data_IF_673932694740
#
_entry.id   IF_673932694740
#
_cell.length_a   1.000
_cell.length_b   1.000
_cell.length_c   1.000
_cell.angle_alpha   90.00
_cell.angle_beta   90.00
_cell.angle_gamma   90.00
#
_symmetry.space_group_name_H-M   'P 1'
#
loop_
_entity.id
_entity.type
_entity.pdbx_description
1 polymer ?
#
# COMPACT_ATOMS: atom_id res chain seq x y z
N UNK A 1 -18.02 -16.65 22.21
CA UNK A 1 -16.49 -15.74 22.30
C UNK A 1 -16.41 -14.88 20.90
N UNK A 2 -16.79 -13.57 21.15
CA UNK A 2 -17.13 -12.77 19.94
C UNK A 2 -15.58 -12.37 19.89
N UNK A 3 -14.43 -12.28 19.22
CA UNK A 3 -13.41 -11.85 18.77
C UNK A 3 -13.82 -10.44 18.19
N UNK A 4 -13.83 -8.94 18.93
CA UNK A 4 -14.02 -8.03 18.07
C UNK A 4 -13.21 -7.42 16.99
N UNK A 5 -13.84 -7.36 15.63
CA UNK A 5 -13.36 -7.31 14.57
C UNK A 5 -12.41 -6.34 14.55
N UNK A 6 -11.16 -6.34 15.19
CA UNK A 6 -10.26 -4.75 15.60
C UNK A 6 -9.83 -4.17 14.16
N UNK A 7 -10.95 -3.00 13.82
CA UNK A 7 -10.62 -2.19 12.69
C UNK A 7 -9.73 -1.43 12.36
N UNK A 8 -8.53 -2.40 12.02
CA UNK A 8 -7.58 -1.43 11.47
C UNK A 8 -7.82 -0.70 10.85
N UNK A 9 -7.99 0.79 10.67
CA UNK A 9 -7.57 1.94 10.16
C UNK A 9 -6.32 1.90 9.72
N UNK A 10 -5.95 1.23 8.56
CA UNK A 10 -4.95 1.13 7.66
C UNK A 10 -5.04 2.46 7.31
N UNK A 11 -3.55 3.75 7.21
CA UNK A 11 -3.56 4.42 6.61
C UNK A 11 -2.33 4.33 5.51
N UNK A 12 -2.58 5.00 4.57
CA UNK A 12 -1.75 4.11 2.61
C UNK A 12 -0.02 4.23 3.40
N UNK A 13 0.58 5.40 4.47
CA UNK A 13 1.58 5.72 5.08
C UNK A 13 1.88 3.70 5.92
N UNK A 14 1.80 3.41 6.32
CA UNK A 14 1.60 2.32 7.16
C UNK A 14 1.64 1.26 5.73
N UNK A 15 0.82 1.24 4.97
CA UNK A 15 1.23 0.48 4.02
C UNK A 15 2.85 0.47 2.98
N UNK A 16 3.40 1.80 2.73
CA UNK A 16 4.32 2.19 2.31
C UNK A 16 5.74 1.51 3.15
N UNK A 17 5.52 1.40 4.40
CA UNK A 17 6.44 1.25 5.53
C UNK A 17 6.38 -0.34 5.20
N UNK A 18 5.28 -0.87 5.24
CA UNK A 18 5.05 -2.77 4.92
C UNK A 18 5.97 -3.28 4.14
N UNK A 19 5.95 -2.68 3.14
CA UNK A 19 5.97 -2.51 1.44
C UNK A 19 7.66 -2.15 1.67
N UNK A 20 8.11 -1.72 2.26
CA UNK A 20 9.76 -1.36 2.15
C UNK A 20 10.07 -2.28 3.28
N UNK A 21 10.05 -2.79 4.09
CA UNK A 21 10.18 -3.85 4.81
C UNK A 21 10.04 -4.93 4.03
N UNK A 22 9.19 -5.52 3.44
CA UNK A 22 9.17 -6.60 2.71
C UNK A 22 9.98 -6.68 1.74
N UNK A 23 10.10 -5.97 0.77
CA UNK A 23 10.51 -5.64 -0.50
C UNK A 23 12.06 -4.92 -0.05
N UNK A 24 12.76 -4.61 0.79
CA UNK A 24 14.07 -3.63 0.85
C UNK A 24 14.68 -4.88 1.28
N UNK A 25 14.30 -6.27 1.07
CA UNK A 25 15.37 -7.53 1.50
C UNK A 25 15.99 -7.91 -0.07
N UNK A 26 15.23 -7.78 -1.09
CA UNK A 26 15.09 -7.91 -2.62
C UNK A 26 15.93 -7.13 -3.31
N UNK A 27 17.31 -7.74 -3.82
CA UNK A 27 18.47 -6.68 -4.34
C UNK A 27 18.26 -5.89 -5.38
N UNK A 28 17.12 -6.61 -6.39
CA UNK A 28 16.28 -5.57 -7.07
C UNK A 28 15.24 -4.42 -6.71
N UNK A 29 15.14 -4.43 -5.63
CA UNK A 29 14.25 -3.18 -4.98
C UNK A 29 14.75 -2.31 -4.08
N UNK A 30 16.26 -2.67 -3.25
CA UNK A 30 17.28 -2.16 -2.47
C UNK A 30 17.54 -0.36 -2.96
N UNK A 31 17.56 -0.50 -4.35
CA UNK A 31 17.95 0.80 -4.88
C UNK A 31 16.79 1.42 -5.44
N UNK A 32 15.63 1.23 -5.03
CA UNK A 32 14.25 2.05 -5.68
C UNK A 32 13.50 2.71 -4.60
N UNK A 33 14.09 4.33 -5.30
CA UNK A 33 13.67 5.56 -4.04
C UNK A 33 12.17 5.88 -4.19
N UNK A 34 11.63 5.55 -5.01
CA UNK A 34 10.45 6.12 -5.86
C UNK A 34 9.50 4.94 -6.59
N UNK A 35 8.15 4.44 -6.16
CA UNK A 35 7.19 4.16 -6.89
C UNK A 35 6.13 4.44 -7.38
N UNK A 36 5.89 3.95 -8.48
CA UNK A 36 4.57 4.49 -9.55
C UNK A 36 3.45 3.59 -8.99
N UNK A 37 2.22 3.82 -8.22
CA UNK A 37 1.37 2.86 -8.45
C UNK A 37 0.36 2.91 -8.89
N UNK A 38 -0.42 1.57 -8.76
CA UNK A 38 -1.77 1.65 -9.77
C UNK A 38 -2.44 0.73 -9.34
N UNK A 39 -3.97 1.33 -9.45
CA UNK A 39 -5.06 0.71 -8.79
C UNK A 39 -5.97 0.07 -9.95
N UNK A 40 -6.59 -0.75 -10.29
CA UNK A 40 -7.34 -1.46 -11.90
C UNK A 40 -6.91 -0.12 -13.09
N UNK A 41 -5.84 -0.45 -13.17
CA UNK A 41 -5.17 0.14 -14.79
C UNK A 41 -4.63 1.67 -14.77
N UNK A 42 -5.44 2.65 -13.41
CA UNK A 42 -5.25 3.78 -13.47
C UNK A 42 -3.88 3.84 -12.16
N UNK A 43 -3.54 5.19 -12.87
CA UNK A 43 -2.38 5.67 -11.88
C UNK A 43 -2.84 5.82 -10.39
N UNK A 44 -2.29 5.51 -9.45
CA UNK A 44 -2.25 5.71 -7.74
C UNK A 44 -1.68 6.57 -7.04
N UNK A 45 -2.15 8.03 -7.12
CA UNK A 45 -1.20 8.65 -6.29
C UNK A 45 -1.55 8.23 -4.51
N UNK A 46 -0.73 7.67 -4.19
CA UNK A 46 -1.05 7.35 -2.40
C UNK A 46 -0.77 8.79 -1.72
N UNK A 47 -1.89 9.17 -1.36
CA UNK A 47 -2.15 10.08 -0.21
C UNK A 47 -2.14 9.72 1.32
N UNK A 48 -1.25 10.20 1.89
CA UNK A 48 -1.16 9.79 3.21
C UNK A 48 -1.77 9.98 4.57
N UNK A 49 -2.48 10.88 4.55
CA UNK A 49 -3.26 11.35 5.13
C UNK A 49 -4.47 11.28 4.59
N UNK A 50 -5.04 10.18 4.07
CA UNK A 50 -6.38 9.39 3.88
C UNK A 50 -5.61 8.08 3.75
N UNK A 51 -7.25 7.26 4.34
CA UNK A 51 -7.47 6.05 4.68
C UNK A 51 -7.23 4.55 3.39
N UNK A 52 -6.97 3.62 2.75
CA UNK A 52 -6.85 2.88 2.08
C UNK A 52 -8.62 2.93 1.67
N UNK A 53 -9.52 2.46 2.69
CA UNK A 53 -11.41 3.14 1.98
C UNK A 53 -11.40 4.32 1.64
N UNK A 54 -10.45 5.60 2.04
CA UNK A 54 -11.03 6.99 1.20
C UNK A 54 -9.90 6.74 -0.66
N UNK A 55 -9.21 6.20 -0.12
CA UNK A 55 -9.00 6.20 -1.71
C UNK A 55 -9.00 5.01 -2.26
N UNK A 56 -10.26 4.31 -1.97
CA UNK A 56 -11.02 3.65 -3.26
C UNK A 56 -10.80 2.11 -2.76
N UNK A 57 -9.38 2.02 -1.91
CA UNK A 57 -9.04 0.10 -1.86
C UNK A 57 -9.75 -0.34 -1.04
N UNK A 58 -10.62 -0.90 -1.16
CA UNK A 58 -11.40 -2.32 -0.27
C UNK A 58 -10.51 -3.44 -0.43
N UNK A 59 -11.19 -4.30 0.31
CA UNK A 59 -10.95 -5.80 0.66
C UNK A 59 -10.36 -6.14 -0.48
N UNK A 60 -9.54 -7.05 -0.82
CA UNK A 60 -9.45 -7.70 -2.07
C UNK A 60 -9.10 -6.58 -3.14
N UNK A 61 -8.52 -5.30 -2.95
CA UNK A 61 -8.23 -4.17 -3.88
C UNK A 61 -6.97 -4.80 -4.48
N UNK A 62 -6.41 -4.85 -5.22
CA UNK A 62 -5.38 -5.54 -5.53
C UNK A 62 -4.15 -4.28 -5.93
N UNK A 63 -2.99 -3.87 -5.81
CA UNK A 63 -2.65 -2.77 -5.92
C UNK A 63 -1.37 -2.80 -6.65
N UNK A 64 -0.87 -2.59 -8.08
CA UNK A 64 0.25 -3.12 -9.15
C UNK A 64 1.46 -1.74 -8.56
N UNK A 65 2.59 -2.11 -8.27
CA UNK A 65 3.77 -0.95 -8.03
C UNK A 65 4.69 -1.13 -9.22
N UNK A 66 5.55 -0.06 -9.44
CA UNK A 66 6.59 -0.20 -10.40
C UNK A 66 7.43 0.90 -9.70
N UNK A 67 9.11 0.58 -10.17
CA UNK A 67 9.80 1.47 -10.12
C UNK A 67 9.77 2.53 -10.99
N UNK A 68 10.10 3.45 -10.35
CA UNK A 68 9.74 4.58 -11.16
C UNK A 68 10.88 5.69 -11.82
#
# INVERSE_FOLDING_TARGET
MYCPARNFILSFSILILIFGQLYGLDPEFKNVKSWKWYHFENEFNPDAEKTLAELGLRHKSIVKFKPA
#
